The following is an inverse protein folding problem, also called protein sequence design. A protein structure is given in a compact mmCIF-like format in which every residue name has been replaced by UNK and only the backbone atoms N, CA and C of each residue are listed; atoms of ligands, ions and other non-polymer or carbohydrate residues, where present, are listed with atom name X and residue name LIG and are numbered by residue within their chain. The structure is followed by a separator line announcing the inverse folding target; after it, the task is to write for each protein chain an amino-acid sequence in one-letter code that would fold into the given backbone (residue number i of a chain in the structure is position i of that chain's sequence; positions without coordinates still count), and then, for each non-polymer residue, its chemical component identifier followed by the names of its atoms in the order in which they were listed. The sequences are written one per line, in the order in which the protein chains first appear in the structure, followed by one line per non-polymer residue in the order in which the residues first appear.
data_IF_125178730172
#
_entry.id   IF_125178730172
#
_cell.length_a   1.000
_cell.length_b   1.000
_cell.length_c   1.000
_cell.angle_alpha   90.00
_cell.angle_beta   90.00
_cell.angle_gamma   90.00
#
_symmetry.space_group_name_H-M   'P 1'
#
loop_
_entity.id
_entity.type
_entity.pdbx_description
1 polymer ?
#
# COMPACT_ATOMS: atom_id res chain seq x y z
N UNK A 1 11.87 6.08 -11.64
CA UNK A 1 10.65 5.31 -11.55
C UNK A 1 9.38 6.21 -10.62
N UNK A 2 8.52 5.67 -10.70
CA UNK A 2 7.25 6.50 -10.40
C UNK A 2 6.64 6.08 -9.29
N UNK A 3 6.20 7.08 -8.57
CA UNK A 3 5.50 6.79 -7.27
C UNK A 3 3.80 6.17 -7.20
N UNK A 4 3.57 5.65 -6.50
CA UNK A 4 1.73 5.38 -6.79
C UNK A 4 1.05 6.51 -6.31
N UNK A 5 0.31 6.83 -7.41
CA UNK A 5 -0.46 8.19 -7.16
C UNK A 5 -2.17 8.08 -7.71
N UNK A 6 -3.21 8.40 -7.40
CA UNK A 6 -4.21 7.91 -7.58
C UNK A 6 -5.22 9.04 -6.98
N UNK A 7 -6.10 9.91 -8.08
CA UNK A 7 -7.45 11.07 -7.60
C UNK A 7 -6.64 11.77 -6.18
N UNK A 8 -5.44 12.31 -6.52
CA UNK A 8 -4.67 13.43 -6.06
C UNK A 8 -3.75 12.66 -4.31
N UNK A 9 -3.78 11.28 -4.30
CA UNK A 9 -3.60 10.47 -3.07
C UNK A 9 -1.86 9.73 -3.78
N UNK A 10 -1.25 10.10 -2.76
CA UNK A 10 0.16 9.09 -3.23
C UNK A 10 0.10 8.06 -1.90
N UNK A 11 0.65 7.03 -1.97
CA UNK A 11 0.76 6.04 -1.12
C UNK A 11 2.05 6.07 -0.74
N UNK A 12 2.10 5.62 0.80
CA UNK A 12 3.35 5.87 1.19
C UNK A 12 3.59 4.48 2.17
N UNK A 13 4.80 4.14 2.77
CA UNK A 13 5.27 3.34 3.47
C UNK A 13 5.22 3.83 5.02
N UNK A 14 4.67 3.20 5.70
CA UNK A 14 5.00 3.63 7.04
C UNK A 14 5.73 2.54 7.96
N UNK A 15 6.41 3.31 9.03
CA UNK A 15 7.12 2.26 10.34
C UNK A 15 6.56 2.24 11.30
N UNK A 16 5.78 1.48 12.01
CA UNK A 16 5.22 2.14 13.05
C UNK A 16 4.23 2.88 12.94
N UNK A 17 4.35 3.88 13.76
CA UNK A 17 3.72 5.43 13.28
C UNK A 17 4.36 6.14 12.00
N UNK A 18 5.71 6.43 11.48
CA UNK A 18 5.91 7.47 10.74
C UNK A 18 6.54 6.92 9.69
N UNK A 19 5.87 8.23 8.70
CA UNK A 19 5.77 8.09 7.21
C UNK A 19 7.40 7.80 7.12
N UNK A 20 7.50 6.86 6.30
CA UNK A 20 8.94 6.28 5.54
C UNK A 20 9.14 6.86 4.50
N UNK A 21 8.31 6.70 3.48
CA UNK A 21 8.73 6.67 2.34
C UNK A 21 7.76 6.65 1.13
N UNK A 22 7.64 6.87 0.35
CA UNK A 22 6.56 6.39 -1.10
C UNK A 22 6.83 5.40 -1.75
N UNK A 23 5.69 4.33 -2.00
CA UNK A 23 5.85 3.38 -2.77
C UNK A 23 5.84 3.30 -3.89
N UNK A 24 6.23 2.61 -4.77
CA UNK A 24 6.37 2.20 -5.68
C UNK A 24 5.83 0.75 -5.99
N UNK A 25 5.60 0.71 -7.33
CA UNK A 25 5.34 -0.40 -8.10
C UNK A 25 6.94 -1.48 -8.30
N UNK A 26 6.47 -2.36 -7.84
CA UNK A 26 7.41 -3.37 -7.72
C UNK A 26 8.54 -3.13 -6.46
N UNK A 27 7.72 -2.31 -5.35
CA UNK A 27 8.68 -2.40 -3.99
C UNK A 27 8.17 -3.62 -3.35
N UNK A 28 9.17 -4.59 -2.90
CA UNK A 28 8.88 -5.78 -1.96
C UNK A 28 8.83 -5.64 -0.82
N UNK A 29 7.73 -5.99 0.44
CA UNK A 29 7.22 -5.59 1.80
C UNK A 29 7.62 -7.01 2.08
N UNK A 30 8.28 -7.20 3.28
CA UNK A 30 8.27 -8.15 4.36
C UNK A 30 7.39 -8.42 5.08
N UNK A 31 6.48 -9.56 4.82
CA UNK A 31 5.28 -9.97 5.79
C UNK A 31 5.50 -9.80 7.57
N UNK A 32 4.76 -9.11 8.35
CA UNK A 32 5.39 -9.84 9.57
C UNK A 32 4.78 -10.98 10.23
N UNK A 33 5.32 -11.70 10.87
CA UNK A 33 4.96 -13.20 11.08
C UNK A 33 4.94 -14.20 10.28
N UNK A 34 6.07 -14.08 9.01
CA UNK A 34 6.81 -15.41 7.98
C UNK A 34 5.83 -16.03 6.94
N UNK A 35 5.03 -14.56 6.92
CA UNK A 35 4.33 -14.98 5.58
C UNK A 35 4.56 -14.68 4.15
N UNK A 36 6.26 -14.77 4.01
CA UNK A 36 6.50 -14.29 2.90
C UNK A 36 6.63 -13.20 2.31
N UNK A 37 7.07 -12.71 1.41
CA UNK A 37 7.64 -11.24 0.68
C UNK A 37 6.39 -11.17 -0.40
N UNK A 38 6.20 -9.47 0.09
CA UNK A 38 4.90 -9.75 -1.25
C UNK A 38 5.29 -8.22 -1.79
N UNK A 39 5.05 -8.34 -3.43
CA UNK A 39 5.63 -7.48 -4.79
C UNK A 39 4.17 -6.71 -4.73
N UNK A 40 4.87 -5.21 -4.35
CA UNK A 40 3.55 -4.31 -4.84
C UNK A 40 2.92 -4.33 -6.61
N UNK A 41 1.80 -4.41 -6.87
CA UNK A 41 1.64 -4.12 -8.44
C UNK A 41 1.34 -2.38 -8.33
N UNK A 42 0.41 -2.11 -7.66
CA UNK A 42 -0.81 -0.96 -7.52
C UNK A 42 -0.79 -0.77 -6.37
N UNK A 43 -2.02 0.31 -6.32
CA UNK A 43 -2.97 0.53 -4.88
C UNK A 43 -4.39 1.63 -5.75
N UNK A 44 -5.56 1.25 -4.92
CA UNK A 44 -6.22 2.19 -5.24
C UNK A 44 -6.83 3.02 -3.96
N UNK A 45 -6.70 4.01 -4.10
CA UNK A 45 -6.63 5.66 -3.69
C UNK A 45 -8.48 5.55 -2.98
N UNK A 46 -9.20 6.36 -1.87
CA UNK A 46 -9.78 6.07 -1.18
C UNK A 46 -10.51 6.89 -2.40
N UNK A 47 -11.96 6.71 -2.73
CA UNK A 47 -12.98 7.19 -3.34
C UNK A 47 -14.21 7.69 -2.72
N UNK A 48 -14.47 7.35 -1.22
CA UNK A 48 -16.16 8.07 -0.65
C UNK A 48 -15.16 8.25 0.92
N UNK A 49 -16.24 8.51 1.24
CA UNK A 49 -16.05 9.05 2.75
C UNK A 49 -16.21 7.42 3.82
N UNK A 50 -14.99 7.09 4.34
CA UNK A 50 -15.07 5.88 4.88
C UNK A 50 -14.44 4.63 4.21
N UNK A 51 -14.45 5.12 2.76
CA UNK A 51 -13.00 3.86 1.48
C UNK A 51 -11.97 4.40 2.25
N UNK A 52 -10.92 3.13 2.59
CA UNK A 52 -9.64 3.43 3.35
C UNK A 52 -8.77 3.13 1.78
N UNK A 53 -9.14 3.11 0.95
CA UNK A 53 -8.74 2.38 -0.31
C UNK A 53 -7.72 0.95 0.22
N UNK A 54 -6.87 0.34 -0.91
CA UNK A 54 -5.86 -1.02 -1.04
C UNK A 54 -4.80 -0.37 -1.85
N UNK A 55 -3.82 -1.51 -1.18
CA UNK A 55 -3.17 -2.16 -2.05
C UNK A 55 -2.89 -3.53 -2.86
N UNK A 56 -2.43 -3.37 -3.99
CA UNK A 56 -2.51 -5.14 -5.12
C UNK A 56 -1.20 -4.86 -4.91
N UNK A 57 -1.13 -6.30 -4.64
CA UNK A 57 0.34 -7.24 -4.10
C UNK A 57 0.44 -8.37 -5.14
N UNK A 58 1.49 -9.27 -5.22
CA UNK A 58 1.43 -10.40 -5.68
C UNK A 58 2.56 -11.26 -4.57
N UNK A 59 2.26 -12.35 -4.24
CA UNK A 59 3.86 -13.16 -3.89
C UNK A 59 5.14 -12.97 -4.94
N UNK A 60 6.01 -13.18 -5.49
CA UNK A 60 6.70 -13.20 -6.38
C UNK A 60 7.62 -14.30 -6.77
N UNK A 61 7.30 -15.05 -5.50
CA UNK A 61 7.67 -16.36 -5.53
C UNK A 61 6.56 -17.26 -6.83
N UNK A 62 5.03 -17.10 -6.29
CA UNK A 62 4.25 -17.62 -6.78
C UNK A 62 4.24 -18.25 -8.53
N UNK A 63 4.29 -19.01 -8.64
CA UNK A 63 4.24 -19.49 -10.49
C UNK A 63 2.60 -18.43 -11.16
N UNK A 64 1.62 -18.50 -9.76
CA UNK A 64 0.46 -17.66 -10.57
C UNK A 64 0.78 -16.65 -10.49
N UNK A 65 0.69 -15.43 -11.51
CA UNK A 65 0.37 -14.17 -11.15
C UNK A 65 -0.96 -13.58 -10.72
N UNK A 66 -1.06 -14.10 -9.64
CA UNK A 66 -2.59 -14.57 -8.69
C UNK A 66 -2.75 -12.69 -7.64
N UNK A 67 -3.04 -11.70 -8.63
CA UNK A 67 -2.81 -10.13 -7.92
C UNK A 67 -4.10 -10.43 -6.63
N UNK A 68 -3.76 -10.10 -5.59
CA UNK A 68 -4.19 -10.06 -4.37
C UNK A 68 -4.56 -8.63 -3.94
N UNK A 69 -5.69 -8.18 -3.35
CA UNK A 69 -5.77 -6.72 -2.91
C UNK A 69 -5.74 -6.59 -1.35
N UNK A 70 -5.18 -6.00 -1.02
CA UNK A 70 -5.15 -6.34 0.51
C UNK A 70 -5.00 -4.69 1.18
N UNK A 71 -5.87 -5.05 2.67
CA UNK A 71 -5.85 -3.61 2.91
C UNK A 71 -4.26 -2.74 3.78
N UNK A 72 -4.40 -1.65 3.73
CA UNK A 72 -3.06 -0.91 4.11
C UNK A 72 -2.57 -1.18 5.15
N UNK A 73 -3.50 -0.80 6.70
CA UNK A 73 -3.26 -1.54 7.43
C UNK A 73 -2.25 -2.95 7.82
N UNK A 74 -2.67 -3.29 7.41
CA UNK A 74 -1.94 -5.40 7.08
C UNK A 74 -0.38 -4.82 6.42
N UNK A 75 -0.16 -3.86 6.09
CA UNK A 75 1.38 -3.78 5.09
C UNK A 75 1.81 -2.68 5.90
N UNK A 76 1.37 -2.07 6.65
CA UNK A 76 1.94 -0.57 7.10
C UNK A 76 1.97 0.46 6.35
N UNK A 77 0.98 0.48 5.47
CA UNK A 77 0.86 1.57 4.63
C UNK A 77 -0.58 2.65 5.04
N UNK A 78 -0.04 4.09 4.57
CA UNK A 78 -0.76 5.21 4.01
C UNK A 78 -1.15 5.73 2.65
N UNK A 79 -2.34 6.49 2.57
CA UNK A 79 -2.34 6.94 1.53
C UNK A 79 -2.86 8.67 1.76
N UNK A 80 -1.97 9.61 1.31
CA UNK A 80 -1.90 11.03 1.72
C UNK A 80 -2.17 11.28 0.41
N UNK A 81 -3.14 12.43 0.96
CA UNK A 81 -4.01 13.41 -0.28
C UNK A 81 -3.10 14.61 -0.22
N UNK A 82 -3.03 15.00 -1.09
CA UNK A 82 -2.64 16.92 -1.54
C UNK A 82 -3.70 17.67 -1.00
N UNK A 83 -4.80 17.51 -0.42
CA UNK A 83 -5.20 18.07 0.08
C UNK A 83 -5.15 18.08 1.97
N UNK A 84 -4.28 17.17 2.30
CA UNK A 84 -3.81 17.14 3.86
C UNK A 84 -4.61 16.11 4.13
N UNK A 85 -5.42 15.10 3.63
CA UNK A 85 -6.05 14.14 4.03
C UNK A 85 -5.08 13.06 4.16
N UNK A 86 -5.26 11.89 4.91
CA UNK A 86 -4.95 10.61 5.41
C UNK A 86 -5.74 9.53 5.49
N UNK A 87 -5.55 8.18 4.40
CA UNK A 87 -6.45 7.16 4.60
C UNK A 87 -5.33 5.96 4.80
N UNK A 88 -5.54 5.49 6.17
CA UNK A 88 -5.23 4.18 7.01
C UNK A 88 -3.39 4.71 7.61
N UNK A 89 -3.04 4.47 9.04
CA UNK A 89 -1.68 4.47 9.73
C UNK A 89 -2.96 3.74 10.81
N UNK A 90 -2.57 3.18 12.55
CA UNK A 90 -3.14 2.00 13.12
C UNK A 90 -4.40 2.61 13.83
N UNK A 91 -5.25 1.45 13.89
CA UNK A 91 -6.27 0.84 14.37
C UNK A 91 -6.99 1.35 15.73
#
# INVERSE_FOLDING_TARGET
MASISENGWTLHYTICTLLAAKVRPGDIIPMPGGGGDLMILGGRAPQRANDRGSVFVRDPLSETSDRMEMPLRALGMVWISAAGGWSELPA
#
